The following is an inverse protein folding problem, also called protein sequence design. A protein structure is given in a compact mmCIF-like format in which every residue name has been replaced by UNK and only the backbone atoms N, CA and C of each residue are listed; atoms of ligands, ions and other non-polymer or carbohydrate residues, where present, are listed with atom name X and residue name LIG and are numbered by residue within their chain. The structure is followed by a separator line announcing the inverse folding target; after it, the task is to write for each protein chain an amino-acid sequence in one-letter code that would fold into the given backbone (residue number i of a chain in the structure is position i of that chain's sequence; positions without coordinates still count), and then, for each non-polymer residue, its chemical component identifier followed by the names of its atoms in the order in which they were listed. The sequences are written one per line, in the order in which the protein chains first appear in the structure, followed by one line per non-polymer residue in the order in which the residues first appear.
data_IF_993520966234
#
_entry.id   IF_993520966234
#
_cell.length_a   1.000
_cell.length_b   1.000
_cell.length_c   1.000
_cell.angle_alpha   90.00
_cell.angle_beta   90.00
_cell.angle_gamma   90.00
#
_symmetry.space_group_name_H-M   'P 1'
#
loop_
_entity.id
_entity.type
_entity.pdbx_description
1 polymer ?
#
# COMPACT_ATOMS: atom_id res chain seq x y z
N UNK A 1 22.00 4.92 14.04
CA UNK A 1 21.04 5.05 12.78
C UNK A 1 20.29 5.82 12.41
N UNK A 2 20.69 6.37 11.26
CA UNK A 2 19.33 7.61 10.77
C UNK A 2 18.63 7.56 9.59
N UNK A 3 17.25 8.07 9.99
CA UNK A 3 16.52 8.00 8.59
C UNK A 3 15.88 8.97 8.31
N UNK A 4 16.07 9.64 6.95
CA UNK A 4 15.05 10.78 6.55
C UNK A 4 14.04 10.51 6.41
N UNK A 5 13.15 10.88 7.33
CA UNK A 5 11.46 10.68 6.81
C UNK A 5 10.94 11.56 5.70
N UNK A 6 11.56 12.96 5.40
CA UNK A 6 10.73 14.47 4.67
C UNK A 6 11.66 15.14 4.17
N UNK A 7 11.87 15.23 2.48
CA UNK A 7 12.52 16.18 2.14
C UNK A 7 11.52 17.44 1.83
N UNK A 8 11.72 18.28 1.78
CA UNK A 8 10.65 19.42 1.36
C UNK A 8 11.31 20.58 1.05
N UNK A 9 11.05 21.63 0.30
CA UNK A 9 11.81 22.56 -0.96
C UNK A 9 10.43 23.72 -0.17
N UNK A 10 11.24 24.84 0.59
CA UNK A 10 10.68 25.66 1.66
C UNK A 10 10.28 26.88 0.62
N UNK A 11 11.73 27.26 -0.17
CA UNK A 11 12.10 28.28 -0.98
C UNK A 11 13.38 28.06 -1.79
N UNK A 12 13.72 28.81 -2.89
CA UNK A 12 14.72 28.59 -3.74
C UNK A 12 15.92 28.69 -2.86
N UNK A 13 16.78 27.76 -3.23
CA UNK A 13 17.83 27.52 -2.37
C UNK A 13 17.73 27.12 -1.21
N UNK A 14 16.18 27.11 -0.49
CA UNK A 14 15.97 26.43 0.79
C UNK A 14 15.37 25.20 1.10
N UNK A 15 16.01 24.11 1.68
CA UNK A 15 15.32 22.82 1.95
C UNK A 15 15.00 22.49 3.72
N UNK A 16 14.19 22.33 4.10
CA UNK A 16 13.86 21.51 5.12
C UNK A 16 13.83 19.74 4.70
N UNK A 17 14.52 19.27 5.27
CA UNK A 17 15.04 17.74 5.85
C UNK A 17 14.48 17.66 7.17
N UNK A 18 13.50 16.34 7.13
CA UNK A 18 12.75 15.92 8.46
C UNK A 18 13.75 14.82 8.48
N UNK A 19 14.25 14.29 9.94
CA UNK A 19 15.10 13.35 9.89
C UNK A 19 14.84 12.69 11.57
N UNK A 20 14.98 11.32 11.49
CA UNK A 20 14.71 10.39 13.20
C UNK A 20 16.45 10.25 13.02
N UNK A 21 16.93 9.99 14.43
CA UNK A 21 17.85 9.43 14.48
C UNK A 21 17.58 8.54 15.95
N UNK A 22 19.06 7.74 16.51
CA UNK A 22 19.13 6.59 17.36
C UNK A 22 17.81 5.56 17.26
N UNK A 23 17.19 5.33 18.48
CA UNK A 23 16.03 4.37 19.25
C UNK A 23 14.90 4.98 18.09
N UNK A 24 14.40 6.33 17.83
CA UNK A 24 13.44 7.19 16.96
C UNK A 24 13.85 6.32 15.89
N UNK A 25 15.03 6.08 14.74
CA UNK A 25 15.04 5.48 13.53
C UNK A 25 14.40 4.65 13.64
N UNK A 26 15.25 3.27 14.54
CA UNK A 26 14.84 2.00 14.41
C UNK A 26 13.67 1.98 14.62
N UNK A 27 12.71 2.42 15.58
CA UNK A 27 11.30 2.13 15.91
C UNK A 27 10.83 2.51 14.49
N UNK A 28 10.81 3.60 13.99
CA UNK A 28 10.10 3.82 12.45
C UNK A 28 10.19 2.64 11.32
N UNK A 29 11.72 2.39 11.67
CA UNK A 29 12.13 1.20 10.64
C UNK A 29 11.37 -0.13 10.87
N UNK A 30 11.26 -0.34 12.41
CA UNK A 30 10.28 -1.35 12.84
C UNK A 30 9.10 -1.15 12.34
N UNK A 31 8.39 0.03 12.26
CA UNK A 31 7.11 0.02 12.34
C UNK A 31 6.72 0.01 11.07
N UNK A 32 7.42 0.41 9.85
CA UNK A 32 7.08 0.14 8.19
C UNK A 32 7.36 -1.06 8.11
N UNK A 33 8.60 -1.97 8.94
CA UNK A 33 8.24 -3.15 8.30
C UNK A 33 7.14 -3.85 8.94
N UNK A 34 6.39 -3.84 10.10
CA UNK A 34 5.15 -4.60 10.93
C UNK A 34 4.43 -3.94 9.66
N UNK A 35 4.34 -3.15 9.00
CA UNK A 35 2.99 -2.24 8.01
C UNK A 35 3.14 -3.32 6.83
N UNK A 36 4.70 -3.61 5.81
CA UNK A 36 4.39 -4.53 5.16
C UNK A 36 4.07 -5.90 5.16
N UNK A 37 4.73 -6.60 6.75
CA UNK A 37 4.30 -7.90 7.35
C UNK A 37 2.74 -7.98 7.22
N UNK A 38 2.41 -7.06 7.59
CA UNK A 38 0.40 -7.07 7.94
C UNK A 38 0.45 -6.94 6.31
N UNK A 39 0.50 -6.01 6.09
CA UNK A 39 0.28 -6.38 4.08
C UNK A 39 -0.01 -7.87 3.25
N UNK A 40 1.37 -8.30 3.51
CA UNK A 40 1.61 -9.19 2.98
C UNK A 40 0.88 -10.63 3.35
N UNK A 41 0.36 -10.59 5.03
CA UNK A 41 -0.70 -11.63 5.53
C UNK A 41 -2.18 -11.01 4.89
N UNK A 42 -2.83 -10.13 4.53
CA UNK A 42 -3.61 -9.69 4.20
C UNK A 42 -4.11 -10.15 2.82
N UNK A 43 -2.71 -10.18 2.00
CA UNK A 43 -2.78 -10.18 0.72
C UNK A 43 -2.39 -11.76 0.34
N UNK A 44 -2.16 -12.55 1.68
CA UNK A 44 -1.42 -13.42 1.83
C UNK A 44 -0.36 -14.39 0.21
N UNK A 45 0.48 -13.24 0.09
CA UNK A 45 2.04 -13.58 -0.13
C UNK A 45 3.27 -13.24 0.56
N UNK A 46 4.24 -13.23 -0.08
CA UNK A 46 5.65 -12.59 0.51
C UNK A 46 5.51 -11.23 0.65
N UNK A 47 6.01 -10.58 1.31
CA UNK A 47 6.53 -9.27 1.11
C UNK A 47 7.02 -8.48 0.21
N UNK A 48 7.82 -9.35 -0.73
CA UNK A 48 8.44 -8.88 -1.96
C UNK A 48 7.57 -8.96 -2.88
N UNK A 49 6.32 -9.64 -2.80
CA UNK A 49 4.88 -9.48 -3.61
C UNK A 49 4.37 -8.41 -3.38
N UNK A 50 3.73 -7.92 -2.39
CA UNK A 50 3.11 -7.05 -1.95
C UNK A 50 3.09 -6.31 -2.84
N UNK A 51 3.82 -5.41 -3.47
CA UNK A 51 3.54 -3.95 -4.30
C UNK A 51 2.34 -4.92 -5.32
N UNK A 52 3.24 -6.34 -5.65
CA UNK A 52 2.13 -6.55 -6.89
C UNK A 52 0.80 -7.17 -6.72
N UNK A 53 0.59 -7.93 -5.65
CA UNK A 53 -0.93 -7.82 -5.18
C UNK A 53 -1.15 -6.90 -4.88
N UNK A 54 -0.88 -5.47 -4.39
CA UNK A 54 -1.49 -4.32 -4.13
C UNK A 54 -2.29 -3.44 -5.87
N UNK A 55 -1.57 -3.75 -6.45
CA UNK A 55 -1.98 -3.47 -7.86
C UNK A 55 -3.28 -4.32 -8.48
N UNK A 56 -2.67 -5.31 -8.65
CA UNK A 56 -4.32 -6.59 -8.58
C UNK A 56 -5.00 -6.01 -7.90
N UNK A 57 -5.13 -5.61 -6.64
CA UNK A 57 -6.36 -5.51 -6.00
C UNK A 57 -7.01 -4.15 -6.21
N UNK A 58 -6.06 -3.14 -6.41
CA UNK A 58 -6.66 -1.55 -6.35
C UNK A 58 -7.59 -1.57 -7.77
N UNK A 59 -6.51 -2.37 -8.88
CA UNK A 59 -7.42 -2.66 -10.68
C UNK A 59 -8.59 -3.48 -10.43
N UNK A 60 -8.74 -4.53 -9.49
CA UNK A 60 -10.22 -4.82 -9.55
C UNK A 60 -10.90 -4.43 -8.56
N UNK A 61 -10.65 -3.54 -7.68
CA UNK A 61 -11.16 -3.04 -6.97
C UNK A 61 -11.97 -1.60 -7.54
N UNK A 62 -11.48 -1.07 -8.51
CA UNK A 62 -12.01 0.01 -9.46
C UNK A 62 -12.60 -0.47 -10.55
N UNK A 63 -12.48 -1.78 -10.91
CA UNK A 63 -13.66 -2.43 -12.15
C UNK A 63 -14.75 -2.87 -11.45
N UNK A 64 -14.52 -3.37 -9.87
CA UNK A 64 -15.82 -3.47 -9.15
C UNK A 64 -16.43 -2.82 -8.95
N UNK A 65 -15.79 -1.25 -8.55
CA UNK A 65 -16.59 -0.38 -8.08
C UNK A 65 -17.40 -0.14 -9.64
N UNK A 66 -16.82 0.43 -10.63
CA UNK A 66 -17.35 0.91 -11.87
C UNK A 66 -18.45 -0.52 -12.40
N UNK A 67 -18.78 -1.49 -11.79
CA UNK A 67 -19.51 -3.19 -12.39
C UNK A 67 -20.81 -2.61 -10.94
N UNK A 68 -20.54 -2.39 -10.35
CA UNK A 68 -21.57 -1.73 -9.09
C UNK A 68 -22.52 -0.91 -9.15
N UNK A 69 -21.75 0.28 -9.96
CA UNK A 69 -22.22 1.57 -10.25
C UNK A 69 -23.14 1.55 -11.67
N UNK A 70 -22.97 0.28 -12.22
CA UNK A 70 -23.70 0.36 -13.49
C UNK A 70 -24.58 -0.80 -13.64
N UNK A 71 -24.67 -1.77 -12.21
CA UNK A 71 -25.51 -3.02 -12.67
C UNK A 71 -24.54 -3.90 -13.17
N UNK A 72 -23.45 -4.64 -13.76
CA UNK A 72 -22.73 -5.20 -14.56
C UNK A 72 -22.40 -6.41 -13.73
N UNK A 73 -22.24 -7.35 -13.71
CA UNK A 73 -21.02 -8.45 -13.84
C UNK A 73 -20.00 -8.09 -12.76
N UNK A 74 -20.04 -8.92 -11.59
CA UNK A 74 -18.55 -8.63 -11.08
C UNK A 74 -17.40 -9.52 -12.05
N UNK A 75 -15.91 -8.85 -11.72
CA UNK A 75 -15.18 -9.56 -12.23
C UNK A 75 -14.43 -10.33 -11.07
N UNK A 76 -13.94 -11.52 -11.70
CA UNK A 76 -13.48 -12.56 -10.81
C UNK A 76 -12.37 -12.08 -10.01
N UNK A 77 -12.60 -12.58 -8.59
CA UNK A 77 -11.68 -12.15 -7.67
C UNK A 77 -10.83 -12.98 -7.60
N UNK A 78 -9.71 -12.97 -8.33
CA UNK A 78 -8.43 -14.04 -8.10
C UNK A 78 -6.96 -12.91 -8.06
N UNK A 79 -6.56 -12.74 -7.26
CA UNK A 79 -5.23 -12.32 -7.01
C UNK A 79 -4.26 -13.18 -7.50
N UNK A 80 -3.28 -12.97 -8.49
CA UNK A 80 -2.28 -13.96 -8.76
C UNK A 80 -0.93 -13.64 -9.16
N UNK A 81 -0.80 -12.19 -9.15
CA UNK A 81 0.57 -11.46 -9.71
C UNK A 81 1.65 -12.26 -8.26
N UNK A 82 2.81 -12.82 -9.12
CA UNK A 82 3.76 -13.42 -8.31
C UNK A 82 4.87 -12.15 -8.91
N UNK A 83 4.28 -11.11 -9.33
CA UNK A 83 5.41 -9.65 -9.03
C UNK A 83 6.43 -9.42 -7.85
N UNK A 84 7.63 -10.24 -7.77
CA UNK A 84 8.56 -9.68 -6.93
C UNK A 84 9.12 -8.38 -7.29
N UNK A 85 9.01 -7.26 -5.83
CA UNK A 85 9.95 -6.07 -6.41
C UNK A 85 10.52 -5.75 -5.13
N UNK A 86 11.76 -5.28 -5.44
CA UNK A 86 13.08 -4.85 -4.75
C UNK A 86 13.18 -3.54 -4.52
N UNK A 87 14.11 -3.14 -3.68
CA UNK A 87 13.67 -1.73 -3.09
C UNK A 87 12.71 -1.33 -1.60
N UNK A 88 12.07 -0.49 -1.71
CA UNK A 88 11.59 0.35 -0.76
C UNK A 88 10.20 -0.50 -1.02
N UNK A 89 9.44 -1.28 -0.55
CA UNK A 89 8.71 -2.21 -0.54
C UNK A 89 7.13 -1.09 -0.33
N UNK A 90 7.06 -0.72 1.14
CA UNK A 90 6.13 0.28 0.90
C UNK A 90 5.63 1.23 0.69
N UNK A 91 6.91 2.12 0.63
CA UNK A 91 6.74 3.14 -0.37
C UNK A 91 5.95 2.90 -1.45
N UNK A 92 6.68 1.72 -2.59
CA UNK A 92 5.94 1.43 -3.90
C UNK A 92 4.53 1.25 -3.24
N UNK A 93 3.94 0.31 -2.50
CA UNK A 93 2.96 -0.06 -1.96
C UNK A 93 1.65 0.69 -2.56
N UNK A 94 2.39 2.17 -1.11
CA UNK A 94 1.69 3.36 -1.11
C UNK A 94 1.16 4.32 -2.15
N UNK A 95 1.86 4.10 -2.89
CA UNK A 95 2.19 5.07 -4.42
C UNK A 95 1.10 4.15 -5.42
N UNK A 96 0.84 2.86 -5.63
CA UNK A 96 0.29 1.76 -6.28
C UNK A 96 -1.56 1.76 -5.85
N UNK A 97 -1.65 2.30 -4.25
CA UNK A 97 -2.77 2.34 -4.05
C UNK A 97 -3.21 3.76 -3.62
N UNK A 98 -2.53 4.59 -4.12
CA UNK A 98 -2.69 5.82 -3.91
C UNK A 98 -2.82 6.64 -2.49
N UNK A 99 -1.96 6.03 -1.92
CA UNK A 99 -2.62 6.54 -0.27
C UNK A 99 -1.30 6.42 0.54
N UNK A 100 -1.22 7.09 1.77
CA UNK A 100 0.37 6.92 2.59
C UNK A 100 1.21 5.90 3.22
N UNK A 101 2.42 5.38 2.91
CA UNK A 101 2.74 4.25 3.72
C UNK A 101 2.43 4.07 5.04
N UNK A 102 1.52 5.08 5.91
CA UNK A 102 1.13 4.33 7.09
C UNK A 102 -0.32 4.03 7.55
N UNK A 103 -0.99 4.20 6.09
CA UNK A 103 -2.47 3.82 6.38
C UNK A 103 -2.46 2.69 4.75
N UNK A 104 -1.31 2.01 4.89
CA UNK A 104 -1.49 0.84 3.47
C UNK A 104 -1.96 -0.16 3.98
N UNK A 105 -2.41 -0.53 4.75
CA UNK A 105 -3.15 -1.77 5.74
C UNK A 105 -4.23 -1.36 6.21
N UNK A 106 -4.53 0.14 6.56
CA UNK A 106 -6.57 0.15 6.09
C UNK A 106 -7.01 0.38 5.03
N UNK A 107 -5.92 0.97 3.76
CA UNK A 107 -6.10 1.09 2.66
C UNK A 107 -6.91 -0.56 1.83
N UNK A 108 -6.20 -1.74 2.32
CA UNK A 108 -6.14 -3.02 1.51
C UNK A 108 -7.18 -3.31 2.52
N UNK A 109 -7.54 -3.55 4.09
CA UNK A 109 -8.58 -4.09 4.30
C UNK A 109 -9.68 -3.20 3.76
N UNK A 110 -10.13 -2.50 3.42
CA UNK A 110 -11.13 -1.22 3.18
C UNK A 110 -11.56 -1.89 1.57
N UNK A 111 -10.53 -1.73 0.92
CA UNK A 111 -10.36 -2.50 -0.49
C UNK A 111 -11.36 -3.51 -0.30
N UNK A 112 -10.48 -4.75 -0.08
CA UNK A 112 -11.09 -6.19 0.54
C UNK A 112 -12.63 -6.23 1.00
N UNK A 113 -12.47 -5.13 2.26
CA UNK A 113 -14.25 -4.91 2.56
C UNK A 113 -15.35 -4.12 1.28
N UNK A 114 -15.31 -3.21 0.63
CA UNK A 114 -15.67 -2.94 -0.08
C UNK A 114 -15.94 -4.09 -1.22
N UNK A 115 -15.19 -4.56 -1.92
CA UNK A 115 -15.04 -5.63 -2.71
C UNK A 115 -15.62 -7.17 -2.47
N UNK A 116 -16.04 -7.23 -0.93
CA UNK A 116 -17.22 -8.10 -0.12
C UNK A 116 -18.45 -7.63 -0.45
N UNK A 117 -18.56 -6.23 0.07
CA UNK A 117 -19.94 -5.77 -0.12
C UNK A 117 -20.66 -5.71 -1.57
N UNK A 118 -20.01 -5.02 -3.09
CA UNK A 118 -20.29 -5.17 -3.74
C UNK A 118 -20.53 -6.71 -4.07
N UNK A 119 -20.21 -8.10 -4.02
CA UNK A 119 -20.74 -8.92 -4.27
C UNK A 119 -21.97 -9.54 -3.95
N UNK A 120 -22.18 -8.94 -2.53
CA UNK A 120 -23.87 -9.12 -1.48
C UNK A 120 -24.96 -8.12 -2.22
N UNK A 121 -24.46 -7.16 -3.25
CA UNK A 121 -25.54 -6.30 -4.10
C UNK A 121 -25.98 -6.55 -5.54
#
# INVERSE_FOLDING_TARGET
KIKILKTSKVKDGIVRITFAAGKAAEKIIQEEKNTVDKAAKMLNCDEHQVPGRAQELFELWKKARKAAQKKQPLPEMTLKSTTATTGDILTKTAEILQTQPEVVVKTIERFLADLEKFKTQ
#
